data_IF_850072783436
#
_entry.id   IF_850072783436
#
_cell.length_a   1.000
_cell.length_b   1.000
_cell.length_c   1.000
_cell.angle_alpha   90.00
_cell.angle_beta   90.00
_cell.angle_gamma   90.00
#
_symmetry.space_group_name_H-M   'P 1'
#
loop_
_entity.id
_entity.type
_entity.pdbx_description
1 polymer ?
#
# COMPACT_ATOMS: atom_id res chain seq x y z
N UNK A 1 -6.69 2.41 -7.81
CA UNK A 1 -6.62 3.06 -7.08
C UNK A 1 -7.38 3.20 -5.68
N UNK A 2 -7.75 1.97 -5.37
CA UNK A 2 -8.69 2.11 -4.37
C UNK A 2 -7.94 1.97 -2.63
N UNK A 3 -6.83 0.78 -1.99
CA UNK A 3 -6.18 0.68 -0.99
C UNK A 3 -6.32 1.92 -0.12
N UNK A 4 -6.13 3.56 -1.18
CA UNK A 4 -5.79 4.44 -0.26
C UNK A 4 -6.51 5.05 0.05
N UNK A 5 -7.85 4.80 -0.25
CA UNK A 5 -9.53 5.46 0.19
C UNK A 5 -9.60 4.99 1.63
N UNK A 6 -9.60 3.71 1.70
CA UNK A 6 -9.85 2.75 3.30
C UNK A 6 -8.81 3.17 4.37
N UNK A 7 -7.31 3.43 3.85
CA UNK A 7 -6.32 3.91 4.75
C UNK A 7 -6.98 5.43 5.08
N UNK A 8 -7.14 6.23 4.65
CA UNK A 8 -7.10 7.72 4.73
C UNK A 8 -8.44 7.97 5.31
N UNK A 9 -9.85 6.91 5.52
CA UNK A 9 -10.78 7.12 6.07
C UNK A 9 -10.84 6.51 7.87
N UNK A 10 -9.49 5.83 7.76
CA UNK A 10 -8.71 5.23 9.00
C UNK A 10 -8.18 6.15 9.37
N UNK A 11 -7.39 6.87 8.86
CA UNK A 11 -6.98 7.55 9.44
C UNK A 11 -7.68 9.33 9.96
N UNK A 12 -8.73 9.41 9.59
CA UNK A 12 -10.11 10.46 10.10
C UNK A 12 -10.65 9.82 10.85
N UNK A 13 -10.90 8.55 11.00
CA UNK A 13 -11.37 8.01 12.43
C UNK A 13 -10.30 8.10 13.64
N UNK A 14 -8.74 7.37 13.63
CA UNK A 14 -7.92 7.67 14.52
C UNK A 14 -7.99 9.16 15.05
N UNK A 15 -7.99 9.84 14.37
CA UNK A 15 -7.70 11.17 14.37
C UNK A 15 -8.98 11.66 15.35
N UNK A 16 -10.14 11.31 15.08
CA UNK A 16 -11.31 11.75 15.57
C UNK A 16 -11.19 11.09 17.57
N UNK A 17 -10.61 10.15 17.17
CA UNK A 17 -10.48 9.48 18.49
C UNK A 17 -9.17 9.45 19.07
N UNK A 18 -7.96 10.66 18.58
CA UNK A 18 -7.55 11.21 19.24
C UNK A 18 -7.34 12.49 20.24
N UNK A 19 -8.35 13.56 19.19
CA UNK A 19 -8.84 14.41 19.71
C UNK A 19 -9.67 14.13 21.05
N UNK A 20 -10.88 13.20 20.87
CA UNK A 20 -11.77 12.85 21.65
C UNK A 20 -11.32 12.39 22.90
N UNK A 21 -10.48 11.65 22.97
CA UNK A 21 -9.93 10.94 24.09
C UNK A 21 -8.38 11.57 24.22
N UNK A 22 -7.93 12.11 24.07
CA UNK A 22 -6.40 12.77 24.32
C UNK A 22 -6.31 14.36 24.21
N UNK A 23 -7.62 15.33 23.30
CA UNK A 23 -7.52 16.50 23.91
C UNK A 23 -6.15 16.92 22.31
N UNK A 24 -5.72 15.85 21.74
CA UNK A 24 -4.83 16.44 20.48
C UNK A 24 -5.57 16.79 19.32
N UNK A 25 -5.28 18.51 18.64
CA UNK A 25 -5.98 18.87 18.11
C UNK A 25 -5.14 18.46 16.86
N UNK A 26 -5.26 17.96 15.57
CA UNK A 26 -4.47 17.32 14.53
C UNK A 26 -5.71 18.62 13.14
N UNK A 27 -4.95 18.46 12.46
CA UNK A 27 -5.25 19.15 11.18
C UNK A 27 -5.00 18.49 10.04
N UNK A 28 -5.42 17.85 9.16
CA UNK A 28 -5.22 16.63 8.11
C UNK A 28 -5.20 17.76 6.94
N UNK A 29 -4.51 17.89 6.05
CA UNK A 29 -4.16 18.18 4.60
C UNK A 29 -4.24 17.38 3.59
N UNK A 30 -5.25 16.92 3.07
CA UNK A 30 -5.37 16.31 2.12
C UNK A 30 -5.17 16.35 0.78
N UNK A 31 -3.83 15.99 0.04
CA UNK A 31 -3.40 16.53 -0.81
C UNK A 31 -4.17 15.24 -1.73
N UNK A 32 -4.59 16.26 -3.07
CA UNK A 32 -5.45 14.76 -3.84
C UNK A 32 -5.56 16.13 -5.73
N UNK A 33 -5.90 14.95 -5.96
CA UNK A 33 -5.63 15.68 -7.43
C UNK A 33 -7.31 16.20 -7.83
N UNK A 34 -8.22 15.66 -7.51
CA UNK A 34 -9.90 16.04 -7.52
C UNK A 34 -10.20 15.85 -5.93
N UNK A 35 -10.39 17.52 -5.67
CA UNK A 35 -10.90 17.76 -4.73
C UNK A 35 -12.51 17.42 -4.33
N UNK A 36 -13.38 17.65 -5.30
CA UNK A 36 -14.47 17.72 -5.00
C UNK A 36 -15.00 15.71 -4.69
N UNK A 37 -13.89 14.96 -5.33
CA UNK A 37 -14.17 13.20 -4.97
C UNK A 37 -13.80 13.29 -3.51
N UNK A 38 -13.00 13.83 -3.03
CA UNK A 38 -12.56 13.78 -2.07
C UNK A 38 -13.00 14.43 -0.89
N UNK A 39 -14.17 15.38 -1.02
CA UNK A 39 -14.76 16.29 -0.37
C UNK A 39 -16.38 15.00 0.03
N UNK A 40 -16.49 14.33 -1.57
CA UNK A 40 -17.92 13.46 -1.07
C UNK A 40 -17.21 12.50 -0.34
N UNK A 41 -15.66 12.02 -0.16
CA UNK A 41 -15.60 10.77 0.77
C UNK A 41 -15.42 11.42 1.73
N UNK A 42 -15.04 12.24 2.55
CA UNK A 42 -14.16 12.54 3.48
C UNK A 42 -15.15 13.68 4.23
N UNK A 43 -16.31 14.34 3.26
CA UNK A 43 -16.97 16.05 3.85
C UNK A 43 -16.09 16.68 3.00
N UNK A 44 -16.86 17.99 3.36
CA UNK A 44 -16.29 19.28 3.19
C UNK A 44 -14.82 19.57 3.82
N UNK A 45 -14.31 20.86 2.96
CA UNK A 45 -13.13 21.23 4.22
C UNK A 45 -14.14 22.15 5.46
N UNK A 46 -13.25 22.34 6.59
CA UNK A 46 -13.47 22.32 8.01
C UNK A 46 -12.25 22.89 9.00
N UNK A 47 -12.17 23.07 10.07
CA UNK A 47 -11.17 23.35 11.13
C UNK A 47 -10.42 21.85 11.16
N UNK A 48 -10.84 20.55 10.81
CA UNK A 48 -10.41 19.36 10.48
C UNK A 48 -9.36 19.02 9.35
N UNK A 49 -9.99 18.97 8.81
CA UNK A 49 -9.54 18.43 7.34
C UNK A 49 -9.98 19.62 6.11
N UNK A 50 -8.95 19.90 5.92
CA UNK A 50 -8.32 20.60 4.16
C UNK A 50 -7.61 20.02 2.85
N UNK A 51 -8.29 20.52 2.10
CA UNK A 51 -7.80 19.76 0.40
C UNK A 51 -6.43 20.66 -0.25
N UNK A 52 -5.65 20.06 -0.28
CA UNK A 52 -5.16 20.80 -1.58
C UNK A 52 -4.82 20.24 -2.67
N UNK A 53 -4.97 20.80 -3.66
CA UNK A 53 -4.88 20.81 -5.52
C UNK A 53 -3.70 20.12 -5.88
N UNK A 54 -3.20 19.05 -5.89
CA UNK A 54 -1.91 18.43 -6.09
C UNK A 54 -1.73 17.55 -7.30
N UNK A 55 -0.95 17.35 -8.40
CA UNK A 55 -0.74 16.26 -9.06
C UNK A 55 0.91 16.03 -8.90
N UNK A 56 1.19 14.55 -8.61
CA UNK A 56 3.21 14.43 -8.71
C UNK A 56 3.35 14.05 -9.62
N UNK A 57 2.62 13.88 -10.64
CA UNK A 57 3.66 13.81 -12.02
C UNK A 57 4.42 15.44 -12.36
N UNK A 58 3.14 16.65 -11.94
CA UNK A 58 3.90 17.80 -12.30
C UNK A 58 5.07 18.22 -11.97
N UNK A 59 6.10 19.40 -12.56
CA UNK A 59 7.29 19.97 -12.51
C UNK A 59 6.91 20.80 -11.55
N UNK A 60 6.01 21.42 -10.97
CA UNK A 60 5.82 22.34 -10.44
C UNK A 60 6.28 21.94 -8.65
N UNK A 61 6.64 23.18 -7.65
CA UNK A 61 6.98 22.70 -6.66
C UNK A 61 5.96 22.45 -5.83
N UNK A 62 6.07 21.33 -4.64
CA UNK A 62 4.59 20.84 -3.85
C UNK A 62 4.71 22.50 -2.90
N UNK A 63 3.90 22.99 -2.47
CA UNK A 63 4.15 24.13 -1.77
C UNK A 63 2.35 24.58 -1.30
N UNK A 64 1.73 23.68 -0.07
CA UNK A 64 0.33 23.67 0.18
C UNK A 64 0.42 25.14 1.40
N UNK A 65 -0.16 25.90 1.74
CA UNK A 65 -0.32 27.07 2.19
C UNK A 65 -0.25 26.67 3.91
N UNK A 66 -0.44 25.47 4.28
CA UNK A 66 -0.52 25.26 5.61
C UNK A 66 0.87 24.61 5.62
N UNK A 67 1.43 25.01 7.00
CA UNK A 67 2.73 24.42 7.45
C UNK A 67 2.43 22.88 7.80
N UNK A 68 3.22 21.99 6.96
CA UNK A 68 3.30 20.60 7.49
C UNK A 68 4.02 20.30 8.34
N UNK A 69 4.01 19.73 9.62
CA UNK A 69 4.74 18.77 10.81
C UNK A 69 5.12 17.38 10.24
N UNK A 70 3.68 16.46 10.01
CA UNK A 70 4.07 15.69 9.81
C UNK A 70 3.52 14.93 8.00
N UNK A 71 4.45 14.37 7.09
CA UNK A 71 3.81 13.71 6.26
C UNK A 71 3.89 12.36 5.47
N UNK A 72 2.74 11.75 5.32
CA UNK A 72 2.79 10.33 4.57
C UNK A 72 2.66 10.68 3.13
N UNK A 73 3.41 10.19 2.25
CA UNK A 73 3.27 9.97 0.94
C UNK A 73 3.36 8.68 0.38
N UNK A 74 1.63 8.53 -0.14
CA UNK A 74 1.09 7.46 -0.38
C UNK A 74 0.70 7.55 -1.99
N UNK A 75 1.18 8.82 -2.64
CA UNK A 75 0.87 9.14 -4.10
C UNK A 75 1.74 8.28 -4.94
N UNK A 76 1.06 7.03 -5.81
CA UNK A 76 1.15 6.57 -6.84
C UNK A 76 0.50 5.43 -7.74
N UNK A 77 0.66 5.27 -9.10
CA UNK A 77 -0.21 4.49 -9.66
C UNK A 77 -0.28 3.37 -9.08
N UNK A 78 -1.00 2.38 -8.87
CA UNK A 78 -1.10 1.22 -7.80
C UNK A 78 -1.50 0.04 -8.82
N UNK A 79 -2.09 0.31 -10.40
CA UNK A 79 -2.98 -0.91 -11.15
C UNK A 79 -1.90 -1.42 -12.02
N UNK A 80 -0.92 -2.58 -11.98
CA UNK A 80 -0.17 -3.12 -13.08
C UNK A 80 -0.40 -2.91 -14.49
N UNK A 81 -1.82 -2.49 -14.95
CA UNK A 81 -2.42 -1.76 -16.32
C UNK A 81 -1.40 -1.02 -16.12
N UNK A 82 -1.73 0.38 -15.55
CA UNK A 82 -0.62 1.53 -15.47
C UNK A 82 1.06 1.41 -15.70
N UNK A 83 1.50 0.43 -15.15
CA UNK A 83 2.55 0.13 -14.72
C UNK A 83 3.30 -0.04 -16.53
N UNK A 84 2.41 -0.86 -17.30
CA UNK A 84 2.84 -1.45 -18.95
C UNK A 84 2.11 -0.50 -19.64
N UNK A 85 1.48 0.31 -20.01
CA UNK A 85 0.55 1.62 -20.67
C UNK A 85 1.02 2.70 -19.89
N UNK A 86 1.60 3.13 -18.71
CA UNK A 86 1.96 4.63 -18.71
C UNK A 86 3.14 4.36 -18.19
N UNK A 87 4.57 4.03 -18.59
CA UNK A 87 5.28 3.54 -17.80
C UNK A 87 6.27 5.08 -17.31
N UNK A 88 6.14 6.04 -18.41
CA UNK A 88 6.68 7.06 -18.14
C UNK A 88 6.27 7.76 -16.89
N UNK A 89 5.17 8.03 -16.96
CA UNK A 89 4.62 8.87 -16.13
C UNK A 89 4.34 7.94 -14.74
N UNK A 90 4.51 7.03 -15.16
CA UNK A 90 4.44 6.26 -13.60
C UNK A 90 6.04 6.56 -12.58
N UNK A 91 6.67 6.89 -13.75
CA UNK A 91 8.21 6.81 -13.04
C UNK A 91 8.46 8.20 -13.01
N UNK A 92 7.45 9.39 -13.50
CA UNK A 92 7.73 10.78 -12.95
C UNK A 92 6.64 10.88 -11.69
N UNK A 93 5.82 10.01 -11.62
CA UNK A 93 4.95 10.42 -10.24
C UNK A 93 5.49 9.57 -8.99
N UNK A 94 6.15 8.62 -9.25
CA UNK A 94 6.88 8.42 -8.00
C UNK A 94 8.09 8.68 -7.62
N UNK A 95 9.03 8.94 -8.72
CA UNK A 95 10.45 9.39 -8.31
C UNK A 95 10.36 10.90 -8.70
N UNK A 96 9.68 11.77 -9.24
CA UNK A 96 9.39 13.28 -9.14
C UNK A 96 8.91 13.68 -8.67
N UNK A 97 7.47 13.01 -8.03
CA UNK A 97 6.65 12.97 -6.70
C UNK A 97 7.43 13.11 -5.33
N UNK A 98 8.36 12.03 -5.00
CA UNK A 98 9.04 12.14 -4.34
C UNK A 98 10.33 12.56 -3.95
N UNK A 99 10.85 13.43 -4.60
CA UNK A 99 11.98 15.01 -5.70
C UNK A 99 11.60 15.95 -4.60
N UNK A 100 10.45 16.13 -5.09
CA UNK A 100 9.58 17.44 -4.72
C UNK A 100 9.06 17.69 -3.27
N UNK A 101 8.55 16.30 -2.52
CA UNK A 101 8.23 15.97 -1.33
C UNK A 101 9.36 16.45 -0.07
N UNK A 102 10.48 15.72 -0.94
CA UNK A 102 12.01 15.91 -0.38
C UNK A 102 12.41 17.51 0.17
N UNK A 103 12.24 17.50 -1.30
CA UNK A 103 12.99 18.90 -1.27
C UNK A 103 12.08 20.01 -0.23
N UNK A 104 10.57 20.00 -0.10
CA UNK A 104 9.65 20.25 0.35
C UNK A 104 10.16 20.62 1.67
N UNK A 105 10.41 19.13 2.65
CA UNK A 105 10.34 18.61 3.33
C UNK A 105 11.82 19.06 4.56
N UNK A 106 12.78 19.46 3.58
CA UNK A 106 14.05 20.04 4.03
C UNK A 106 14.20 21.58 3.98
N UNK A 107 13.63 22.27 3.16
CA UNK A 107 12.90 24.00 3.13
C UNK A 107 12.08 23.95 4.31
N UNK A 108 11.18 23.41 4.73
CA UNK A 108 10.32 23.79 5.53
C UNK A 108 10.09 22.77 6.93
N UNK A 109 11.45 22.23 7.20
CA UNK A 109 11.84 21.45 8.60
C UNK A 109 10.43 20.69 9.06
N UNK A 110 10.09 19.82 8.10
CA UNK A 110 8.53 18.63 8.16
C UNK A 110 9.34 17.50 9.33
N UNK A 111 8.96 17.63 10.35
CA UNK A 111 9.13 16.95 11.68
C UNK A 111 9.33 15.39 11.36
N UNK A 112 8.50 14.46 10.89
CA UNK A 112 8.61 13.74 9.88
C UNK A 112 7.97 13.04 9.17
N UNK A 113 8.48 12.40 8.31
CA UNK A 113 7.72 11.57 7.01
C UNK A 113 7.95 10.17 6.93
N UNK A 114 6.93 9.51 6.12
CA UNK A 114 7.14 8.21 5.71
C UNK A 114 6.60 8.08 4.01
N UNK A 115 7.24 7.40 3.19
CA UNK A 115 7.15 7.35 2.21
C UNK A 115 6.35 5.83 1.86
N UNK A 116 5.61 5.28 1.82
CA UNK A 116 4.61 4.03 1.46
C UNK A 116 5.53 3.45 0.22
N UNK A 117 6.48 2.49 0.42
CA UNK A 117 6.95 1.71 -0.40
C UNK A 117 6.72 0.49 -0.52
N UNK A 118 6.79 -0.60 -1.46
CA UNK A 118 6.16 -2.06 -2.10
C UNK A 118 7.09 -2.98 -1.77
N UNK A 119 6.62 -4.67 -1.67
CA UNK A 119 7.12 -5.81 -1.59
C UNK A 119 8.16 -5.75 -2.68
N UNK A 120 7.39 -4.98 -3.97
CA UNK A 120 8.00 -5.52 -5.53
C UNK A 120 9.14 -4.94 -5.97
N UNK A 121 9.23 -3.64 -4.85
CA UNK A 121 11.47 -3.60 -4.52
C UNK A 121 12.42 -4.70 -4.16
N UNK A 122 11.52 -5.92 -3.58
CA UNK A 122 12.98 -6.73 -3.84
C UNK A 122 12.90 -7.53 -5.20
N UNK A 123 11.89 -7.54 -6.04
CA UNK A 123 11.96 -7.74 -7.53
C UNK A 123 11.96 -9.39 -7.62
N UNK A 124 12.65 -9.75 -8.25
CA UNK A 124 12.46 -11.60 -8.42
C UNK A 124 12.80 -12.17 -7.91
N UNK A 125 11.84 -12.85 -6.62
CA UNK A 125 12.83 -13.91 -5.39
C UNK A 125 11.62 -15.02 -5.47
N UNK A 126 12.66 -16.00 -5.91
CA UNK A 126 12.38 -17.61 -5.98
C UNK A 126 12.01 -18.69 -4.67
N UNK A 127 12.82 -17.90 -4.18
CA UNK A 127 13.44 -19.01 -2.40
C UNK A 127 13.12 -18.46 -1.71
N UNK A 128 12.10 -18.87 -0.79
CA UNK A 128 11.63 -18.49 0.42
C UNK A 128 11.80 -19.44 1.32
N UNK A 129 12.62 -19.99 1.54
CA UNK A 129 13.43 -20.58 2.42
C UNK A 129 13.85 -19.51 3.39
N UNK A 130 14.47 -18.86 3.54
CA UNK A 130 14.77 -17.19 4.13
C UNK A 130 13.60 -16.30 3.98
N UNK A 131 13.17 -15.65 5.18
CA UNK A 131 12.25 -14.54 4.75
C UNK A 131 13.21 -12.89 4.86
N UNK A 132 12.29 -12.24 3.70
CA UNK A 132 13.14 -10.93 3.10
C UNK A 132 13.53 -9.89 4.46
N UNK A 133 14.59 -9.56 4.65
CA UNK A 133 15.14 -8.77 5.20
C UNK A 133 15.02 -7.16 4.33
N UNK A 134 15.33 -6.16 4.91
CA UNK A 134 15.28 -4.86 4.42
C UNK A 134 16.47 -4.78 3.70
N UNK A 135 17.51 -5.14 4.05
CA UNK A 135 19.07 -5.39 3.06
C UNK A 135 19.18 -6.31 1.79
N UNK A 136 17.84 -7.27 2.04
CA UNK A 136 18.29 -8.33 0.94
C UNK A 136 17.72 -7.46 -0.59
N UNK A 137 17.85 -7.95 -2.25
CA UNK A 137 17.75 -7.14 -3.01
C UNK A 137 17.14 -8.49 -4.33
N UNK A 138 16.47 -9.07 -4.88
CA UNK A 138 16.31 -9.34 -6.25
C UNK A 138 16.64 -9.02 -7.52
N UNK A 139 16.62 -9.63 -8.55
CA UNK A 139 16.92 -8.96 -9.66
C UNK A 139 15.50 -8.12 -10.34
N UNK A 140 15.43 -6.81 -10.41
CA UNK A 140 14.94 -6.52 -11.58
C UNK A 140 15.19 -6.10 -13.31
N UNK A 141 14.77 -6.19 -14.10
CA UNK A 141 14.86 -5.86 -15.08
C UNK A 141 14.69 -4.22 -15.68
N UNK A 142 15.97 -3.65 -16.08
CA UNK A 142 15.79 -2.42 -16.06
C UNK A 142 14.84 -2.00 -17.72
N UNK A 143 15.19 -2.83 -18.76
CA UNK A 143 14.73 -3.12 -19.58
C UNK A 143 13.38 -3.59 -19.61
N UNK A 144 12.62 -3.92 -18.87
CA UNK A 144 11.27 -4.38 -19.18
C UNK A 144 10.42 -3.24 -18.58
N UNK A 145 9.59 -2.84 -19.68
CA UNK A 145 8.52 -1.77 -19.01
C UNK A 145 7.62 -2.40 -17.64
N UNK A 146 7.40 -3.24 -17.50
CA UNK A 146 6.75 -3.84 -15.82
C UNK A 146 7.46 -3.67 -15.20
N UNK A 147 8.52 -3.37 -15.19
CA UNK A 147 10.05 -2.74 -14.32
C UNK A 147 10.07 -1.27 -13.63
N UNK A 148 9.16 -0.39 -14.54
CA UNK A 148 8.63 1.20 -13.90
C UNK A 148 8.74 0.86 -12.84
N UNK A 149 7.25 0.72 -11.66
CA UNK A 149 7.12 1.23 -10.96
C UNK A 149 8.26 0.82 -9.63
N UNK A 150 8.30 -0.77 -9.45
CA UNK A 150 9.36 -1.16 -8.93
C UNK A 150 10.56 -0.30 -8.53
N UNK A 151 11.53 -0.36 -10.04
CA UNK A 151 12.75 0.78 -10.03
C UNK A 151 12.04 2.32 -9.55
N UNK A 152 11.31 2.66 -9.95
CA UNK A 152 10.59 4.13 -9.43
C UNK A 152 11.08 3.87 -7.91
N UNK A 153 10.15 2.84 -7.59
CA UNK A 153 10.27 3.09 -5.93
C UNK A 153 11.45 2.47 -4.90
N UNK A 154 12.10 1.70 -6.02
CA UNK A 154 13.89 1.81 -5.52
C UNK A 154 14.17 2.74 -5.37
N UNK A 155 14.23 3.71 -6.32
CA UNK A 155 14.98 5.01 -6.95
C UNK A 155 14.82 5.82 -5.83
N UNK A 156 13.20 5.93 -5.37
CA UNK A 156 12.53 6.84 -4.10
C UNK A 156 12.94 6.65 -3.17
N UNK A 157 12.77 5.26 -3.10
CA UNK A 157 13.68 4.80 -1.12
C UNK A 157 14.98 4.97 -1.03
N UNK A 158 15.66 4.90 -2.34
CA UNK A 158 17.78 6.02 -2.27
C UNK A 158 17.55 7.55 -2.07
N UNK A 159 16.65 7.96 -2.68
CA UNK A 159 16.42 9.71 -2.43
C UNK A 159 16.20 9.12 -1.30
N UNK A 160 15.11 9.05 -0.32
CA UNK A 160 15.07 9.19 0.69
C UNK A 160 16.03 9.24 2.04
N UNK A 161 16.69 7.83 1.63
CA UNK A 161 18.01 7.62 2.55
C UNK A 161 18.97 8.82 2.44
N UNK A 162 19.45 8.91 1.19
CA UNK A 162 20.09 10.26 0.86
C UNK A 162 19.96 11.49 1.46
N UNK A 163 18.54 11.96 1.51
CA UNK A 163 18.00 13.27 2.10
C UNK A 163 18.13 13.55 3.36
N UNK A 164 18.40 11.74 3.76
CA UNK A 164 18.33 11.59 5.33
C UNK A 164 19.71 11.93 5.74
N UNK A 165 20.34 11.28 4.98
CA UNK A 165 22.29 11.61 5.57
C UNK A 165 22.98 12.62 5.47
N UNK A 166 22.67 13.22 3.93
CA UNK A 166 23.04 14.54 3.15
C UNK A 166 22.53 15.74 3.47
N UNK A 167 21.18 15.59 4.29
CA UNK A 167 20.20 17.01 4.37
C UNK A 167 19.56 17.03 5.85
N UNK A 168 19.88 15.90 6.59
CA UNK A 168 19.15 15.37 7.63
C UNK A 168 17.89 15.44 8.20
N UNK A 169 17.38 15.41 6.92
CA UNK A 169 15.46 15.04 6.38
C UNK A 169 15.29 13.85 7.01
N UNK A 170 14.39 14.39 8.26
CA UNK A 170 13.45 13.08 8.85
C UNK A 170 12.53 12.07 8.40
N UNK A 171 13.30 11.25 7.08
CA UNK A 171 11.68 10.49 6.50
C UNK A 171 12.44 9.09 6.66
N UNK A 172 11.07 7.89 6.57
CA UNK A 172 11.52 6.88 6.35
C UNK A 172 10.96 6.05 5.56
N UNK A 173 11.08 5.33 5.04
CA UNK A 173 10.40 3.82 4.30
C UNK A 173 9.63 2.78 5.05
N UNK A 174 8.46 2.54 4.70
CA UNK A 174 7.60 1.92 4.83
C UNK A 174 7.01 0.81 3.40
N UNK A 175 7.91 -0.30 2.95
CA UNK A 175 7.42 -1.36 2.27
C UNK A 175 6.32 -2.48 3.01
N UNK A 176 5.35 -1.72 1.82
CA UNK A 176 4.53 -2.29 2.20
C UNK A 176 3.65 -4.00 1.84
N UNK A 177 3.59 -4.84 1.65
CA UNK A 177 2.85 -6.82 1.76
C UNK A 177 1.79 -5.88 0.58
N UNK A 178 1.12 -6.98 0.32
CA UNK A 178 0.02 -6.79 -0.39
C UNK A 178 -1.00 -6.62 0.35
N UNK A 179 -1.61 -5.12 0.60
CA UNK A 179 -2.74 -4.17 1.56
C UNK A 179 -4.37 -4.70 1.33
N UNK A 180 -4.74 -5.38 1.48
CA UNK A 180 -6.18 -4.76 1.57
C UNK A 180 -7.24 -4.78 3.35
N UNK A 181 -8.66 -4.93 2.76
CA UNK A 181 -9.89 -4.37 3.98
C UNK A 181 -10.81 -4.59 3.69
N UNK A 182 -11.54 -4.02 4.55
CA UNK A 182 -13.22 -3.07 4.60
C UNK A 182 -12.80 -1.88 3.63
N UNK A 183 -13.93 -1.90 2.82
CA UNK A 183 -13.42 -0.47 1.68
C UNK A 183 -12.85 -0.40 0.52
N UNK A 184 -12.46 -1.74 0.23
CA UNK A 184 -12.28 -1.89 -1.47
C UNK A 184 -12.87 -1.82 -1.86
N UNK A 185 -13.01 -1.13 -3.39
CA UNK A 185 -13.60 -0.66 -4.35
C UNK A 185 -14.54 -2.38 -5.01
N UNK A 186 -15.62 -2.45 -4.97
CA UNK A 186 -16.57 -3.91 -5.68
C UNK A 186 -15.66 -4.05 -6.84
N UNK A 187 -15.53 -3.34 -7.78
CA UNK A 187 -14.65 -2.91 -9.36
C UNK A 187 -13.49 -3.32 -9.14
N UNK A 188 -12.83 -3.37 -7.98
CA UNK A 188 -11.14 -3.54 -7.88
C UNK A 188 -11.05 -5.44 -8.80
N UNK A 189 -10.11 -5.14 -9.20
CA UNK A 189 -9.43 -5.95 -10.03
C UNK A 189 -8.05 -6.82 -9.40
N UNK A 190 -7.75 -6.85 -8.31
CA UNK A 190 -7.19 -7.23 -7.54
C UNK A 190 -7.40 -8.70 -7.12
N UNK A 191 -6.27 -9.97 -6.97
CA UNK A 191 -6.58 -10.93 -6.53
C UNK A 191 -8.01 -11.44 -5.42
N UNK A 192 -7.32 -11.06 -4.42
CA UNK A 192 -8.33 -10.85 -3.32
C UNK A 192 -9.55 -10.14 -3.40
N UNK A 193 -9.90 -9.14 -4.36
CA UNK A 193 -11.49 -8.57 -4.65
C UNK A 193 -12.20 -9.45 -5.62
N UNK A 194 -11.48 -10.28 -6.44
CA UNK A 194 -12.40 -11.33 -6.98
C UNK A 194 -12.68 -12.35 -6.62
N UNK A 195 -11.52 -13.06 -5.75
CA UNK A 195 -12.41 -13.78 -4.64
C UNK A 195 -13.25 -13.87 -3.84
N UNK A 196 -13.16 -12.46 -3.10
CA UNK A 196 -14.31 -12.23 -2.66
C UNK A 196 -15.45 -11.67 -3.46
N UNK A 197 -15.60 -11.48 -4.20
CA UNK A 197 -16.85 -11.43 -5.25
C UNK A 197 -17.31 -12.75 -5.41
N UNK A 198 -16.34 -13.73 -5.83
CA UNK A 198 -16.54 -15.30 -6.45
C UNK A 198 -17.59 -15.77 -5.44
N UNK A 199 -17.00 -15.67 -3.74
CA UNK A 199 -17.61 -16.14 -2.96
C UNK A 199 -19.26 -15.71 -2.68
N UNK A 200 -19.52 -14.31 -3.22
CA UNK A 200 -20.70 -13.88 -2.68
C UNK A 200 -21.85 -13.92 -3.81
N UNK A 201 -21.41 -13.98 -5.00
CA UNK A 201 -21.72 -14.31 -6.28
C UNK A 201 -22.04 -15.88 -6.28
N UNK A 202 -21.56 -16.88 -5.57
CA UNK A 202 -21.37 -18.19 -5.74
C UNK A 202 -21.12 -18.60 -6.66
N UNK A 203 -20.06 -18.02 -7.58
CA UNK A 203 -19.36 -18.37 -8.99
C UNK A 203 -17.92 -19.42 -8.57
N UNK A 204 -17.62 -20.01 -8.91
CA UNK A 204 -16.04 -20.75 -9.01
C UNK A 204 -15.17 -19.68 -9.19
N UNK A 205 -13.74 -20.04 -8.24
CA UNK A 205 -12.86 -19.08 -8.36
C UNK A 205 -11.78 -19.43 -9.34
N UNK A 206 -11.51 -18.82 -10.63
CA UNK A 206 -10.74 -19.52 -11.99
C UNK A 206 -9.29 -18.81 -11.83
N UNK A 207 -8.23 -19.65 -11.58
CA UNK A 207 -6.95 -19.01 -11.17
C UNK A 207 -6.61 -19.64 -13.23
N UNK A 208 -6.30 -18.73 -13.42
CA UNK A 208 -5.52 -18.31 -15.19
C UNK A 208 -3.89 -18.92 -15.10
N UNK A 209 -3.39 -19.51 -13.84
CA UNK A 209 -1.94 -19.24 -13.78
C UNK A 209 -1.98 -20.77 -12.72
N UNK A 210 -0.88 -21.51 -12.57
CA UNK A 210 -0.87 -22.48 -11.64
C UNK A 210 -1.25 -22.11 -10.06
N UNK A 211 -0.87 -20.57 -9.46
CA UNK A 211 -1.20 -19.83 -8.80
C UNK A 211 -0.16 -20.05 -7.87
N UNK A 212 0.94 -20.42 -7.93
CA UNK A 212 2.06 -20.87 -7.08
C UNK A 212 3.16 -19.27 -6.41
N UNK A 213 2.62 -18.35 -7.36
CA UNK A 213 3.17 -17.28 -6.74
C UNK A 213 2.46 -17.08 -5.40
N UNK A 214 3.74 -16.75 -4.07
CA UNK A 214 3.30 -16.25 -2.57
C UNK A 214 3.72 -15.32 -2.22
N UNK A 215 3.38 -14.46 -1.18
CA UNK A 215 3.24 -13.42 -0.75
C UNK A 215 2.87 -13.65 0.63
N UNK A 216 3.33 -12.47 1.22
CA UNK A 216 2.67 -11.67 2.88
C UNK A 216 1.17 -10.91 2.41
N UNK A 217 0.72 -11.03 3.02
CA UNK A 217 -0.55 -9.55 3.00
C UNK A 217 -0.65 -9.02 4.29
N UNK A 218 -1.11 -7.76 4.62
CA UNK A 218 -1.66 -6.63 5.78
C UNK A 218 -2.67 -6.11 5.87
N UNK A 219 -3.20 -6.61 6.30
CA UNK A 219 -4.33 -5.94 6.56
C UNK A 219 -4.62 -4.49 6.75
N UNK A 220 -5.28 -3.44 6.35
CA UNK A 220 -5.91 -2.10 6.00
C UNK A 220 -5.35 -1.42 7.24
N UNK A 221 -5.81 -1.57 8.61
CA UNK A 221 -5.57 -0.86 9.54
C UNK A 221 -4.71 -1.13 10.54
N UNK A 222 -3.88 -2.20 10.00
CA UNK A 222 -2.38 -2.48 10.68
C UNK A 222 -1.32 -2.15 9.65
N UNK A 223 -1.69 -1.87 8.74
CA UNK A 223 -0.38 -0.77 7.50
C UNK A 223 -0.71 0.10 7.95
N UNK A 224 -1.86 0.98 7.84
CA UNK A 224 -1.74 2.22 8.82
C UNK A 224 -1.47 2.77 10.17
N UNK A 225 -1.46 1.80 11.30
CA UNK A 225 -0.54 1.72 12.41
C UNK A 225 0.63 1.25 12.23
N UNK A 226 1.54 0.57 11.00
CA UNK A 226 2.56 0.49 11.08
C UNK A 226 3.08 1.76 10.82
N UNK A 227 2.63 2.18 9.73
CA UNK A 227 3.08 3.58 9.29
C UNK A 227 2.93 4.76 10.18
N UNK A 228 2.28 4.83 11.34
CA UNK A 228 2.34 5.49 12.75
C UNK A 228 3.36 5.66 13.55
N UNK A 229 3.60 3.83 13.73
CA UNK A 229 4.61 3.67 14.54
C UNK A 229 6.03 4.06 13.44
N UNK A 230 6.35 3.49 12.25
CA UNK A 230 7.42 3.57 11.53
C UNK A 230 7.77 6.06 11.64
N UNK A 231 6.67 6.60 11.24
CA UNK A 231 6.52 7.69 11.62
C UNK A 231 7.25 8.28 12.83
N UNK A 232 6.87 8.11 14.12
CA UNK A 232 7.35 8.31 15.56
C UNK A 232 7.95 7.83 15.87
N UNK A 233 8.46 6.38 15.86
CA UNK A 233 9.53 5.54 16.20
C UNK A 233 11.04 5.27 14.98
N UNK A 234 10.52 5.20 13.74
CA UNK A 234 11.51 4.40 12.58
C UNK A 234 13.02 5.47 12.65
N UNK A 235 13.77 5.11 12.57
CA UNK A 235 14.87 5.58 12.10
C UNK A 235 14.68 6.42 10.76
N UNK A 236 15.61 7.45 10.59
CA UNK A 236 15.95 8.67 9.26
C UNK A 236 16.52 7.57 8.64
N UNK A 237 16.34 7.74 7.14
CA UNK A 237 16.97 6.87 6.26
C UNK A 237 16.49 5.25 6.39
N UNK A 238 15.93 4.61 7.12
CA UNK A 238 15.68 3.66 6.93
C UNK A 238 14.47 2.75 6.34
N UNK A 239 14.46 1.51 5.99
CA UNK A 239 13.39 1.18 5.33
C UNK A 239 12.92 -0.44 6.69
N UNK A 240 11.19 -0.06 6.33
CA UNK A 240 10.80 -1.10 7.81
C UNK A 240 9.61 -2.04 6.42
N UNK A 241 10.13 -3.28 6.69
CA UNK A 241 8.72 -4.09 6.18
C UNK A 241 7.50 -4.17 6.65
N UNK A 242 6.02 -4.44 6.37
CA UNK A 242 5.23 -3.61 6.40
C UNK A 242 4.19 -4.84 6.43
N UNK A 243 4.10 -6.36 7.10
CA UNK A 243 3.37 -7.18 6.88
C UNK A 243 2.87 -8.14 8.12
N UNK A 244 1.53 -9.20 7.76
CA UNK A 244 1.54 -10.20 9.18
C UNK A 244 2.39 -11.43 8.17
N UNK A 245 3.07 -11.65 9.02
CA UNK A 245 4.02 -12.97 8.49
C UNK A 245 3.23 -14.20 8.46
N UNK A 246 2.41 -14.33 9.28
CA UNK A 246 0.99 -15.54 9.20
C UNK A 246 0.80 -15.52 7.99
N UNK A 247 0.36 -14.37 7.29
CA UNK A 247 -0.51 -14.41 6.02
C UNK A 247 0.29 -14.82 4.85
N UNK A 248 1.63 -15.35 4.86
CA UNK A 248 2.22 -15.66 3.84
C UNK A 248 1.54 -17.00 2.80
N UNK A 249 1.46 -17.13 2.11
CA UNK A 249 0.68 -17.88 1.28
C UNK A 249 0.20 -17.80 -0.17
N UNK A 250 0.34 -18.98 -0.97
CA UNK A 250 -0.23 -19.01 -2.77
C UNK A 250 -1.23 -18.73 -2.68
N UNK A 251 -1.44 -17.96 -4.07
CA UNK A 251 -2.57 -17.61 -5.33
C UNK A 251 -3.59 -18.76 -4.76
N UNK A 252 -2.94 -19.93 -5.12
CA UNK A 252 -3.76 -21.30 -5.14
C UNK A 252 -4.32 -21.45 -3.79
N UNK A 253 -3.66 -21.43 -2.43
CA UNK A 253 -3.72 -21.72 -1.59
C UNK A 253 -5.16 -20.20 -0.73
N UNK A 254 -4.73 -19.74 -1.11
CA UNK A 254 -5.68 -18.37 -0.98
C UNK A 254 -7.04 -18.53 -1.22
N UNK A 255 -6.95 -18.89 -2.43
CA UNK A 255 -8.47 -19.29 -3.08
C UNK A 255 -8.77 -20.08 -2.67
N UNK A 256 -8.76 -21.55 -1.99
CA UNK A 256 -8.74 -22.44 -0.96
C UNK A 256 -9.15 -22.18 -0.03
N UNK A 257 -8.36 -21.46 0.54
CA UNK A 257 -8.89 -20.65 1.64
C UNK A 257 -10.27 -19.93 2.02
N UNK A 258 -10.74 -18.98 0.83
CA UNK A 258 -11.62 -18.29 0.63
C UNK A 258 -12.83 -19.28 0.30
N UNK A 259 -12.84 -20.03 -0.23
CA UNK A 259 -13.45 -20.98 -1.28
C UNK A 259 -14.10 -21.94 -0.01
N UNK A 260 -13.56 -22.33 1.18
CA UNK A 260 -13.62 -22.98 1.92
C UNK A 260 -14.18 -22.29 3.04
N UNK A 261 -14.13 -21.57 3.55
CA UNK A 261 -14.07 -20.42 4.41
C UNK A 261 -15.12 -20.19 4.22
N UNK A 262 -16.04 -19.44 3.04
CA UNK A 262 -17.10 -18.61 3.17
C UNK A 262 -17.57 -18.77 1.87
N UNK A 263 -17.93 -20.13 1.02
CA UNK A 263 -18.72 -20.71 0.74
C UNK A 263 -18.46 -22.01 -0.10
N UNK A 264 -18.54 -23.62 0.59
CA UNK A 264 -17.57 -24.28 0.45
C UNK A 264 -18.51 -25.01 -0.31
N UNK A 265 -19.71 -25.05 -0.35
CA UNK A 265 -20.70 -25.92 -0.75
C UNK A 265 -20.80 -25.62 -2.23
N UNK A 266 -20.71 -24.16 -2.79
CA UNK A 266 -21.17 -23.84 -3.90
C UNK A 266 -19.87 -23.16 -4.67
N UNK A 267 -19.06 -23.27 -4.32
CA UNK A 267 -17.89 -22.51 -5.02
C UNK A 267 -16.33 -23.25 -4.67
N UNK A 268 -16.03 -23.73 -5.92
CA UNK A 268 -15.08 -24.59 -6.28
C UNK A 268 -13.90 -23.72 -6.83
N UNK A 269 -12.07 -23.69 -6.18
CA UNK A 269 -11.40 -23.23 -7.24
C UNK A 269 -10.73 -24.14 -8.45
N UNK A 270 -10.57 -23.66 -9.62
CA UNK A 270 -10.64 -24.35 -10.74
C UNK A 270 -9.41 -23.44 -11.64
N UNK A 271 -8.44 -24.36 -11.79
CA UNK A 271 -6.83 -23.89 -12.71
C UNK A 271 -7.43 -23.89 -14.28
N UNK A 272 -7.53 -23.09 -14.67
CA UNK A 272 -7.74 -22.83 -16.39
C UNK A 272 -6.29 -22.05 -16.63
N UNK A 273 -5.14 -22.60 -16.99
CA UNK A 273 -4.34 -21.59 -17.52
C UNK A 273 -4.34 -20.57 -18.51
N UNK A 274 -4.10 -19.75 -19.00
CA UNK A 274 -4.20 -18.98 -20.28
C UNK A 274 -3.34 -18.01 -19.98
N UNK A 275 -2.60 -18.09 -21.54
CA UNK A 275 -1.39 -17.46 -21.89
C UNK A 275 -1.96 -15.79 -22.27
N UNK A 276 -0.47 -15.26 -22.29
CA UNK A 276 -0.77 -13.63 -22.86
C UNK A 276 -1.40 -12.72 -21.92
N UNK A 277 -2.09 -12.76 -20.84
CA UNK A 277 -2.64 -11.97 -19.71
C UNK A 277 -1.88 -11.38 -19.15
N UNK A 278 -0.09 -11.24 -19.19
CA UNK A 278 0.64 -10.29 -18.68
C UNK A 278 0.76 -10.08 -17.04
N UNK A 279 0.75 -11.19 -16.94
CA UNK A 279 0.78 -11.77 -15.46
C UNK A 279 2.31 -11.97 -14.83
N UNK A 280 2.56 -11.56 -13.54
CA UNK A 280 3.97 -11.59 -13.19
C UNK A 280 4.48 -12.31 -13.06
N UNK A 281 5.77 -13.08 -13.25
CA UNK A 281 6.86 -14.24 -13.17
C UNK A 281 6.13 -14.50 -11.66
N UNK A 282 6.42 -16.03 -11.67
CA UNK A 282 6.46 -16.20 -9.90
C UNK A 282 7.30 -16.05 -9.30
N UNK A 283 7.02 -15.41 -7.99
CA UNK A 283 7.63 -14.53 -7.22
C UNK A 283 7.43 -15.37 -5.84
N UNK A 284 8.35 -15.65 -5.07
CA UNK A 284 8.10 -16.19 -3.34
C UNK A 284 8.40 -14.60 -2.70
N UNK A 285 7.41 -14.35 -2.45
CA UNK A 285 8.05 -12.58 -1.26
C UNK A 285 7.40 -13.18 0.46
N UNK A 286 8.27 -13.65 1.03
CA UNK A 286 8.10 -14.03 2.55
C UNK A 286 8.96 -12.76 3.17
N UNK A 287 8.35 -12.06 3.33
CA UNK A 287 8.61 -10.80 4.17
C UNK A 287 9.37 -10.78 5.83
N UNK A 288 10.53 -10.70 6.24
CA UNK A 288 10.86 -10.40 7.68
C UNK A 288 10.35 -9.07 8.29
N UNK A 289 9.99 -9.15 9.27
CA UNK A 289 9.20 -8.20 10.14
C UNK A 289 9.63 -7.49 11.53
N UNK A 290 10.86 -8.31 11.31
CA UNK A 290 11.25 -7.99 13.00
C UNK A 290 11.55 -6.96 13.08
N UNK A 291 12.37 -6.02 11.96
CA UNK A 291 13.11 -3.99 12.18
C UNK A 291 11.53 -3.60 13.25
N UNK A 292 10.71 -3.82 12.03
CA UNK A 292 9.52 -2.85 12.76
C UNK A 292 8.42 -3.64 14.03
N UNK A 293 8.69 -5.00 14.35
CA UNK A 293 8.38 -5.53 15.73
C UNK A 293 9.16 -4.95 16.70
N UNK A 294 10.64 -4.32 16.66
CA UNK A 294 11.31 -3.87 17.50
C UNK A 294 11.15 -2.32 17.70
N UNK A 295 10.32 -1.15 17.23
CA UNK A 295 9.70 -0.57 17.40
C UNK A 295 8.11 -0.68 18.38
N UNK A 296 8.22 -1.89 18.15
CA UNK A 296 6.57 -1.96 19.59
C UNK A 296 5.54 -2.41 18.15
N UNK A 297 5.50 -2.40 17.32
CA UNK A 297 4.44 -2.70 16.42
C UNK A 297 4.22 -4.27 16.19
N UNK A 298 2.62 -4.82 16.14
CA UNK A 298 2.16 -5.91 15.53
C UNK A 298 0.77 -6.16 15.11
N UNK A 299 1.12 -7.11 14.06
CA UNK A 299 -0.16 -6.94 13.15
C UNK A 299 -1.16 -7.68 13.88
N UNK A 300 -2.40 -7.38 13.48
CA UNK A 300 -3.75 -7.97 14.51
C UNK A 300 -4.62 -8.86 13.57
N UNK A 301 -4.20 -9.03 12.39
CA UNK A 301 -5.63 -9.04 11.59
C UNK A 301 -4.68 -10.44 10.61
N UNK A 302 -5.30 -11.57 10.78
CA UNK A 302 -5.54 -13.02 9.62
C UNK A 302 -5.79 -12.83 8.58
N UNK A 303 -5.32 -13.87 7.42
CA UNK A 303 -6.31 -13.53 6.15
C UNK A 303 -7.96 -13.74 6.07
N UNK A 304 -8.00 -14.78 7.17
CA UNK A 304 -9.92 -15.60 7.51
C UNK A 304 -10.39 -14.11 7.64
N UNK A 305 -9.88 -13.13 8.74
CA UNK A 305 -10.43 -11.91 9.06
C UNK A 305 -10.83 -10.84 8.21
N UNK A 306 -9.15 -10.50 7.51
CA UNK A 306 -9.30 -9.52 6.71
C UNK A 306 -10.45 -9.92 5.30
N UNK A 307 -10.46 -11.14 5.31
CA UNK A 307 -11.81 -11.40 3.66
C UNK A 307 -13.32 -11.49 4.48
N UNK A 308 -13.35 -11.42 5.69
CA UNK A 308 -14.44 -11.61 6.28
C UNK A 308 -14.95 -9.99 6.15
N UNK A 309 -14.13 -9.20 6.70
CA UNK A 309 -14.30 -7.78 6.80
C UNK A 309 -14.58 -7.37 5.30
N UNK A 310 -13.64 -7.40 4.35
CA UNK A 310 -13.83 -7.47 3.22
C UNK A 310 -15.35 -7.51 2.10
N UNK A 311 -16.03 -8.96 2.49
CA UNK A 311 -16.88 -9.33 2.31
C UNK A 311 -18.02 -8.18 2.78
N UNK A 312 -17.96 -8.47 3.71
CA UNK A 312 -19.11 -7.60 4.51
C UNK A 312 -19.59 -6.16 3.90
N UNK A 313 -18.39 -5.62 3.83
CA UNK A 313 -17.55 -3.95 3.36
C UNK A 313 -18.25 -4.06 1.81
N UNK A 314 -18.23 -4.94 0.92
CA UNK A 314 -18.63 -4.98 -0.01
C UNK A 314 -20.15 -5.52 -0.05
N UNK A 315 -20.59 -6.49 0.87
CA UNK A 315 -22.30 -6.58 0.50
C UNK A 315 -22.99 -4.72 1.01
N UNK A 316 -22.58 -4.21 1.72
CA UNK A 316 -22.71 -2.78 2.74
C UNK A 316 -22.93 -1.71 1.31
N UNK A 317 -21.87 -2.08 0.40
CA UNK A 317 -21.88 -1.24 -0.82
C UNK A 317 -22.65 -1.22 -1.71
N UNK A 318 -23.35 -2.55 -1.79
CA UNK A 318 -24.65 -3.15 -2.39
C UNK A 318 -26.01 -2.41 -2.04
N UNK A 319 -26.31 -2.14 -1.53
CA UNK A 319 -27.25 -1.67 -0.61
C UNK A 319 -27.27 -0.30 -0.63
#
# INVERSE_FOLDING_TARGET
STPLYSSAASDVYKRQALHTEKGINLHVVAVVRNVQKAERMFGEASDEISYYSYDFSCVEPFAPTKKIDFLFHFAAPTASKDFVEHPVETMNTVYGGMQNLLSYAHQHEVSSMVLASTLEVYGTVTDDRRPLTEDMQGYLDPMATRSSYPLAKRAAEALCHNYADEYGVHVKVARLAQTFGAGVNGNDNRVFAQFARSVMKNEDIILHTTGELSRCYCYTIDAVTAMLYILLHGKDGEAYNVANEDTYISIREMAELVASTFNPQKVKVVIQPQEGLGYSPTTKLRLDTQRIQELGWKPHYGLKEMFRRLILSMEEEQV
#
